data_IF_006555861749
#
_entry.id   IF_006555861749
#
_cell.length_a   1.000
_cell.length_b   1.000
_cell.length_c   1.000
_cell.angle_alpha   90.00
_cell.angle_beta   90.00
_cell.angle_gamma   90.00
#
_symmetry.space_group_name_H-M   'P 1'
#
loop_
_entity.id
_entity.type
_entity.pdbx_description
1 polymer ?
#
# COMPACT_ATOMS: atom_id res chain seq x y z
N UNK A 1 -19.76 -14.92 13.98
CA UNK A 1 -18.31 -14.15 14.04
C UNK A 1 -18.94 -12.60 14.85
N UNK A 2 -19.32 -11.89 13.55
CA UNK A 2 -19.50 -10.32 14.54
C UNK A 2 -20.32 -10.28 15.25
N UNK A 3 -21.29 -11.19 15.77
CA UNK A 3 -21.95 -11.46 16.85
C UNK A 3 -21.68 -11.66 17.74
N UNK A 4 -20.65 -12.65 17.72
CA UNK A 4 -20.08 -13.13 18.67
C UNK A 4 -18.97 -12.35 19.46
N UNK A 5 -18.40 -11.31 18.60
CA UNK A 5 -17.41 -10.74 18.68
C UNK A 5 -18.07 -9.46 19.54
N UNK A 6 -19.53 -8.94 19.33
CA UNK A 6 -20.13 -7.77 20.03
C UNK A 6 -20.86 -8.53 21.23
N UNK A 7 -21.15 -9.46 21.58
CA UNK A 7 -21.55 -10.14 22.65
C UNK A 7 -20.61 -10.70 23.45
N UNK A 8 -19.14 -10.55 23.07
CA UNK A 8 -17.89 -10.93 23.77
C UNK A 8 -18.22 -12.51 24.42
N UNK A 9 -18.35 -13.22 23.91
CA UNK A 9 -19.23 -14.87 24.40
C UNK A 9 -17.66 -15.23 23.88
N UNK A 10 -16.81 -14.67 22.94
CA UNK A 10 -15.23 -15.51 23.16
C UNK A 10 -14.23 -14.06 23.80
N UNK A 11 -13.04 -14.46 24.54
CA UNK A 11 -12.38 -13.46 25.39
C UNK A 11 -11.34 -12.93 24.18
N UNK A 12 -10.64 -11.67 24.15
CA UNK A 12 -10.08 -11.02 22.90
C UNK A 12 -8.48 -12.44 22.83
N UNK A 13 -8.10 -12.94 24.01
CA UNK A 13 -6.94 -14.04 23.78
C UNK A 13 -7.13 -15.08 22.76
N UNK A 14 -8.47 -15.45 22.79
CA UNK A 14 -8.81 -16.51 21.68
C UNK A 14 -8.90 -15.90 20.26
N UNK A 15 -9.28 -14.90 20.22
CA UNK A 15 -8.97 -14.00 18.92
C UNK A 15 -7.44 -13.79 18.92
N UNK A 16 -7.16 -13.71 19.74
CA UNK A 16 -5.15 -13.71 19.70
C UNK A 16 -4.63 -14.59 18.76
N UNK A 17 -5.10 -15.87 19.73
CA UNK A 17 -4.41 -16.97 18.86
C UNK A 17 -5.37 -17.48 17.45
N UNK A 18 -6.22 -17.18 17.02
CA UNK A 18 -6.47 -17.33 15.67
C UNK A 18 -5.46 -16.11 14.91
N UNK A 19 -5.26 -15.05 15.33
CA UNK A 19 -4.12 -14.10 14.55
C UNK A 19 -2.63 -14.69 15.01
N UNK A 20 -2.27 -15.09 15.82
CA UNK A 20 -0.87 -15.65 16.19
C UNK A 20 -0.42 -16.84 15.50
N UNK A 21 -1.84 -18.39 14.76
CA UNK A 21 -1.95 -18.88 14.04
C UNK A 21 -1.83 -18.93 12.68
N UNK A 22 -2.42 -18.08 12.02
CA UNK A 22 -2.47 -17.88 10.93
C UNK A 22 -1.57 -16.84 10.32
N UNK A 23 -0.61 -16.26 10.98
CA UNK A 23 0.43 -15.34 11.09
C UNK A 23 1.55 -16.27 9.71
N UNK A 24 1.74 -16.84 10.40
CA UNK A 24 2.71 -17.69 9.74
C UNK A 24 2.45 -18.33 8.98
N UNK A 25 1.37 -19.10 8.81
CA UNK A 25 0.32 -19.44 7.24
C UNK A 25 0.47 -18.58 5.90
N UNK A 26 0.02 -17.29 6.85
CA UNK A 26 0.21 -16.06 5.72
C UNK A 26 1.30 -15.53 4.93
N UNK A 27 2.50 -15.45 5.73
CA UNK A 27 3.78 -15.55 5.53
C UNK A 27 4.50 -16.29 4.14
N UNK A 28 4.22 -17.35 4.92
CA UNK A 28 4.59 -18.39 4.12
C UNK A 28 3.71 -18.47 2.58
N UNK A 29 2.76 -18.23 2.60
CA UNK A 29 1.64 -18.17 1.28
C UNK A 29 2.33 -17.18 0.16
N UNK A 30 2.44 -15.72 0.79
CA UNK A 30 2.86 -14.79 0.04
C UNK A 30 4.38 -14.81 0.03
N UNK A 31 5.32 -15.54 0.45
CA UNK A 31 6.53 -16.28 0.21
C UNK A 31 7.58 -15.07 0.78
N UNK A 32 7.30 -14.73 1.99
CA UNK A 32 7.75 -13.72 2.48
C UNK A 32 8.21 -14.50 4.36
N UNK A 33 9.70 -14.15 4.40
CA UNK A 33 10.25 -14.85 5.68
C UNK A 33 9.50 -14.07 6.96
N UNK A 34 9.90 -15.04 8.12
CA UNK A 34 9.48 -14.66 9.55
C UNK A 34 9.51 -12.59 9.79
N UNK A 35 10.72 -12.14 9.72
CA UNK A 35 11.48 -11.34 9.78
C UNK A 35 10.82 -10.08 9.38
N UNK A 36 9.95 -10.58 7.94
CA UNK A 36 9.29 -9.60 7.10
C UNK A 36 7.61 -8.78 8.32
N UNK A 37 7.79 -7.49 7.88
CA UNK A 37 6.52 -6.69 8.70
C UNK A 37 5.55 -7.22 9.04
N UNK A 38 5.29 -7.88 9.94
CA UNK A 38 3.84 -7.27 10.47
C UNK A 38 2.76 -6.74 9.67
N UNK A 39 2.83 -5.39 9.81
CA UNK A 39 2.20 -4.22 9.70
C UNK A 39 1.84 -4.11 7.90
N UNK A 40 2.46 -5.25 6.89
CA UNK A 40 2.25 -5.44 5.70
C UNK A 40 1.01 -6.41 5.68
N UNK A 41 1.47 -7.10 6.43
CA UNK A 41 -0.14 -8.06 5.93
C UNK A 41 -1.54 -7.49 6.78
N UNK A 42 -1.56 -6.80 7.72
CA UNK A 42 -2.93 -6.01 7.84
C UNK A 42 -2.83 -4.44 8.13
N UNK A 43 -2.15 -3.68 7.65
CA UNK A 43 -2.06 -2.43 6.75
C UNK A 43 -2.47 -2.08 5.82
N UNK A 44 -2.99 -1.10 5.65
CA UNK A 44 -3.94 -0.31 4.72
C UNK A 44 -3.78 -0.40 3.36
N UNK A 45 -4.68 -1.34 2.40
CA UNK A 45 -4.33 -1.00 0.75
C UNK A 45 -4.07 -0.55 0.38
N UNK A 46 -4.71 0.91 0.44
CA UNK A 46 -4.67 2.01 -0.27
C UNK A 46 -3.12 2.40 -0.15
N UNK A 47 -2.27 1.37 1.08
CA UNK A 47 -0.92 2.25 1.01
C UNK A 47 0.26 0.93 0.82
N UNK A 48 -0.08 0.12 -0.14
CA UNK A 48 0.39 -0.90 -0.56
C UNK A 48 0.40 -2.17 0.22
N UNK A 49 -0.18 -2.45 1.42
CA UNK A 49 -0.45 -3.64 2.33
C UNK A 49 -1.59 -4.47 1.38
N UNK A 50 -1.42 -5.82 2.18
CA UNK A 50 -2.32 -6.61 2.18
C UNK A 50 -4.02 -6.25 2.64
N UNK A 51 -3.93 -5.68 3.72
CA UNK A 51 -5.44 -5.51 4.41
C UNK A 51 -6.18 -6.98 5.11
N UNK A 52 -5.15 -7.54 5.66
CA UNK A 52 -6.02 -8.45 6.43
C UNK A 52 -6.42 -8.58 7.74
N UNK A 53 -7.58 -8.73 8.10
CA UNK A 53 -8.17 -8.05 9.34
C UNK A 53 -7.44 -8.99 10.19
N UNK A 54 -7.52 -8.55 11.70
CA UNK A 54 -6.49 -8.88 13.17
C UNK A 54 -7.80 -8.93 13.36
N UNK A 55 -8.68 -10.60 13.77
CA UNK A 55 -9.50 -10.77 14.49
C UNK A 55 -10.06 -10.50 16.04
N UNK A 56 -8.62 -10.21 16.26
CA UNK A 56 -8.55 -9.42 18.02
C UNK A 56 -8.78 -8.16 18.05
N UNK A 57 -8.24 -7.73 17.34
CA UNK A 57 -8.74 -5.90 16.63
C UNK A 57 -9.96 -6.08 16.66
N UNK A 58 -10.65 -6.41 15.62
CA UNK A 58 -11.92 -6.25 15.05
C UNK A 58 -12.80 -6.81 16.36
N UNK A 59 -12.60 -7.92 17.39
CA UNK A 59 -13.11 -8.12 17.79
C UNK A 59 -13.47 -6.69 19.11
N UNK A 60 -12.40 -5.98 19.18
CA UNK A 60 -12.43 -4.78 20.34
C UNK A 60 -13.65 -3.82 19.95
N UNK A 61 -13.07 -3.64 18.11
CA UNK A 61 -14.20 -2.49 17.20
C UNK A 61 -15.49 -2.81 17.36
N UNK A 62 -16.07 -4.10 17.11
CA UNK A 62 -17.14 -4.72 17.56
C UNK A 62 -17.55 -4.65 18.84
N UNK A 63 -16.93 -5.00 20.10
CA UNK A 63 -17.46 -4.02 21.17
C UNK A 63 -17.89 -2.76 21.32
N UNK A 64 -17.10 -1.56 20.76
CA UNK A 64 -17.29 -0.26 20.99
C UNK A 64 -18.60 -0.26 20.03
N UNK A 65 -18.37 -0.47 18.76
CA UNK A 65 -19.58 -0.21 17.69
C UNK A 65 -20.85 -1.03 18.60
N UNK A 66 -20.90 -1.69 18.63
CA UNK A 66 -22.47 -2.40 19.41
C UNK A 66 -22.47 -1.95 20.58
N UNK A 67 -22.14 -1.63 21.61
CA UNK A 67 -22.50 -0.44 22.94
C UNK A 67 -22.68 0.89 22.44
N UNK A 68 -22.10 1.10 21.39
CA UNK A 68 -22.41 2.38 20.60
C UNK A 68 -23.65 2.44 20.42
N UNK A 69 -23.86 1.16 19.25
CA UNK A 69 -25.50 1.09 18.59
C UNK A 69 -26.13 1.25 19.81
N UNK A 70 -26.17 0.17 20.75
CA UNK A 70 -27.65 0.45 22.20
C UNK A 70 -27.72 1.42 22.46
N UNK A 71 -26.49 2.00 22.83
CA UNK A 71 -27.23 3.61 23.68
C UNK A 71 -27.86 4.22 22.81
N UNK A 72 -27.62 4.20 21.35
CA UNK A 72 -27.78 5.04 20.23
C UNK A 72 -28.65 4.54 19.42
N UNK A 73 -29.84 3.23 20.17
CA UNK A 73 -30.60 2.34 19.10
C UNK A 73 -31.95 3.18 18.62
N UNK A 74 -32.62 3.08 17.45
CA UNK A 74 -33.96 3.99 16.87
C UNK A 74 -34.77 3.06 17.28
N UNK A 75 -34.81 2.16 18.15
CA UNK A 75 -36.03 1.70 19.50
C UNK A 75 -35.78 2.51 20.76
N UNK A 76 -36.98 3.07 20.98
CA UNK A 76 -36.73 3.81 22.35
C UNK A 76 -36.88 2.43 23.46
N UNK A 77 -37.22 1.88 23.59
CA UNK A 77 -37.26 0.82 24.96
C UNK A 77 -35.90 -0.15 24.73
N UNK A 78 -35.51 -0.19 23.27
CA UNK A 78 -33.94 -0.80 23.84
C UNK A 78 -32.99 0.13 24.27
N UNK A 79 -33.02 1.86 23.78
CA UNK A 79 -32.46 2.39 24.05
C UNK A 79 -32.56 3.08 25.69
N UNK A 80 -34.29 2.97 26.33
CA UNK A 80 -33.90 3.46 27.76
C UNK A 80 -33.53 2.27 28.66
N UNK A 81 -34.26 0.74 27.96
CA UNK A 81 -33.09 -0.52 28.91
C UNK A 81 -31.61 -0.50 28.51
N UNK A 82 -30.98 -0.13 27.72
CA UNK A 82 -29.34 -0.12 27.45
C UNK A 82 -28.89 0.79 28.29
N UNK A 83 -29.50 2.35 28.72
CA UNK A 83 -29.07 3.26 29.20
C UNK A 83 -28.88 2.80 30.89
N UNK A 84 -30.28 2.95 31.74
CA UNK A 84 -30.71 2.11 32.71
C UNK A 84 -29.72 1.34 32.93
N UNK A 85 -29.43 -0.50 32.34
CA UNK A 85 -28.28 -1.05 33.01
C UNK A 85 -26.36 -0.14 32.76
N UNK A 86 -26.35 0.50 31.75
CA UNK A 86 -25.32 1.50 32.07
C UNK A 86 -25.57 2.14 33.13
N UNK A 87 -26.23 2.95 33.58
CA UNK A 87 -26.33 3.51 34.81
C UNK A 87 -26.45 2.88 36.23
N UNK A 88 -26.78 1.75 36.12
CA UNK A 88 -27.19 0.88 37.33
C UNK A 88 -25.82 0.39 37.39
N UNK A 89 -25.05 -0.56 36.65
CA UNK A 89 -23.67 -0.61 36.62
C UNK A 89 -23.01 0.59 37.17
N UNK A 90 -22.73 1.38 36.89
CA UNK A 90 -21.72 2.57 36.92
C UNK A 90 -22.35 3.14 38.53
N UNK A 91 -23.42 3.21 38.79
CA UNK A 91 -23.78 3.42 40.38
C UNK A 91 -23.49 2.37 41.46
N UNK A 92 -23.46 1.14 40.93
CA UNK A 92 -22.79 -0.25 41.71
C UNK A 92 -21.31 0.01 42.14
N UNK A 93 -20.53 0.86 40.89
CA UNK A 93 -19.29 0.72 41.28
C UNK A 93 -19.14 2.20 41.93
N UNK A 94 -19.31 3.62 41.45
CA UNK A 94 -19.15 4.65 42.09
C UNK A 94 -20.20 5.15 43.53
N UNK A 95 -20.34 4.65 43.83
CA UNK A 95 -22.07 4.40 45.10
C UNK A 95 -23.04 5.71 45.02
N UNK A 96 -22.84 6.22 43.82
CA UNK A 96 -23.71 7.22 43.35
C UNK A 96 -24.28 7.44 42.71
N UNK A 97 -25.48 8.37 42.42
CA UNK A 97 -26.02 8.58 41.10
C UNK A 97 -24.95 8.68 39.55
N UNK A 98 -24.58 8.46 38.79
CA UNK A 98 -23.94 9.06 37.26
C UNK A 98 -24.21 10.27 36.96
N UNK A 99 -23.37 11.26 36.62
CA UNK A 99 -23.43 12.09 36.09
C UNK A 99 -22.98 12.08 34.85
N UNK A 100 -23.35 12.80 33.81
CA UNK A 100 -22.99 12.26 32.21
C UNK A 100 -21.03 12.32 31.95
N UNK A 101 -20.84 13.65 33.10
CA UNK A 101 -19.19 12.94 32.97
C UNK A 101 -18.59 11.87 33.68
N UNK A 102 -19.52 11.06 34.41
CA UNK A 102 -18.75 10.04 34.97
C UNK A 102 -18.93 8.76 33.99
N UNK A 103 -20.27 9.16 33.01
CA UNK A 103 -20.76 8.11 31.96
C UNK A 103 -19.14 7.80 31.07
N UNK A 104 -19.36 9.37 30.69
CA UNK A 104 -18.19 9.76 29.70
C UNK A 104 -17.00 9.00 30.27
N UNK A 105 -16.55 9.27 31.56
CA UNK A 105 -15.22 8.85 31.64
C UNK A 105 -14.87 7.45 31.86
N UNK A 106 -16.57 6.95 32.39
CA UNK A 106 -16.56 5.20 32.80
C UNK A 106 -16.31 4.44 31.19
N UNK A 107 -17.01 5.19 30.25
CA UNK A 107 -16.70 4.34 28.70
C UNK A 107 -15.60 4.55 28.04
N UNK A 108 -14.89 5.83 28.37
CA UNK A 108 -13.66 6.14 27.85
C UNK A 108 -12.18 5.65 28.69
N UNK A 109 -12.64 4.97 29.58
CA UNK A 109 -11.98 4.13 30.29
C UNK A 109 -10.85 4.79 31.03
N UNK A 110 -11.42 6.21 31.63
CA UNK A 110 -10.49 7.09 32.35
C UNK A 110 -9.95 6.29 33.57
N UNK A 111 -8.68 6.60 33.90
CA UNK A 111 -8.16 6.04 35.37
C UNK A 111 -8.41 7.08 36.73
N UNK A 112 -9.67 7.90 36.72
CA UNK A 112 -9.63 8.79 37.79
C UNK A 112 -9.95 7.66 38.69
N UNK A 113 -9.63 7.90 40.30
CA UNK A 113 -9.50 7.41 41.57
C UNK A 113 -11.35 6.70 41.87
N UNK A 114 -11.75 7.18 41.05
CA UNK A 114 -13.52 6.33 41.22
C UNK A 114 -13.14 5.52 40.79
N UNK A 115 -12.73 5.28 39.83
CA UNK A 115 -13.09 4.26 38.79
C UNK A 115 -11.78 3.45 38.75
N UNK A 116 -10.52 3.74 39.42
CA UNK A 116 -9.11 2.58 40.13
C UNK A 116 -9.64 2.25 40.78
N UNK A 117 -9.06 0.55 40.50
CA UNK A 117 -9.19 -0.83 41.38
C UNK A 117 -10.73 -1.38 41.32
N UNK A 118 -11.53 -1.24 41.13
CA UNK A 118 -12.65 -1.89 41.02
C UNK A 118 -12.86 -2.98 39.89
N UNK A 119 -12.21 -4.00 40.24
CA UNK A 119 -12.26 -5.01 39.63
C UNK A 119 -13.91 -5.20 39.30
N UNK A 120 -14.69 -5.55 38.40
CA UNK A 120 -16.10 -5.84 37.95
C UNK A 120 -15.59 -7.63 38.30
N UNK A 121 -16.75 -8.17 39.08
CA UNK A 121 -16.65 -9.85 39.14
C UNK A 121 -17.52 -10.12 37.96
N UNK A 122 -18.65 -9.19 37.48
CA UNK A 122 -19.02 -9.93 36.27
C UNK A 122 -18.86 -9.45 35.10
N UNK A 123 -18.22 -10.27 33.53
CA UNK A 123 -18.52 -9.38 32.47
C UNK A 123 -19.99 -8.81 31.75
N UNK A 124 -19.81 -7.88 31.74
CA UNK A 124 -21.09 -7.11 31.21
C UNK A 124 -20.80 -6.35 29.88
N UNK A 125 -21.49 -5.94 29.03
CA UNK A 125 -21.15 -5.40 26.97
C UNK A 125 -20.47 -4.37 26.99
N UNK A 126 -21.09 -3.45 28.84
CA UNK A 126 -20.70 -1.97 29.22
C UNK A 126 -19.02 -2.41 30.05
N UNK A 127 -18.75 -3.42 30.36
CA UNK A 127 -17.53 -3.53 30.97
C UNK A 127 -16.34 -3.69 29.88
N UNK A 128 -16.79 -4.58 28.80
CA UNK A 128 -16.46 -5.33 27.88
C UNK A 128 -15.66 -4.16 26.93
N UNK A 129 -16.41 -2.93 26.43
CA UNK A 129 -16.72 -1.77 25.55
C UNK A 129 -15.92 -1.10 26.39
N UNK A 130 -15.56 -0.97 27.69
CA UNK A 130 -14.89 0.01 28.53
C UNK A 130 -13.28 -0.71 28.69
N UNK A 131 -13.32 -2.13 28.22
CA UNK A 131 -12.04 -1.84 27.81
C UNK A 131 -11.57 -2.31 26.30
N UNK A 132 -11.98 -2.56 25.54
CA UNK A 132 -11.97 -2.13 24.30
C UNK A 132 -11.88 -0.20 24.33
N UNK A 133 -12.46 0.07 24.72
CA UNK A 133 -12.19 1.24 24.52
C UNK A 133 -10.77 2.23 25.00
N UNK A 134 -10.19 1.43 26.16
CA UNK A 134 -9.25 1.72 26.74
C UNK A 134 -7.82 1.18 25.45
N UNK A 135 -8.23 0.22 25.02
CA UNK A 135 -7.40 -0.32 23.95
C UNK A 135 -6.99 0.00 22.79
N UNK A 136 -8.24 0.92 22.37
CA UNK A 136 -8.46 1.34 21.13
C UNK A 136 -8.26 2.54 21.31
N UNK A 137 -8.00 3.36 22.47
CA UNK A 137 -8.40 5.12 22.85
C UNK A 137 -9.26 5.87 22.26
N UNK A 138 -10.39 5.18 22.63
CA UNK A 138 -11.35 6.02 22.17
C UNK A 138 -12.07 6.36 23.37
N UNK A 139 -12.49 7.98 22.70
CA UNK A 139 -13.11 8.44 23.79
C UNK A 139 -14.62 8.57 23.78
N UNK A 140 -15.16 9.08 24.68
CA UNK A 140 -17.01 9.01 24.88
C UNK A 140 -17.31 10.16 25.38
N UNK A 141 -18.09 10.85 25.01
CA UNK A 141 -19.16 12.25 25.42
C UNK A 141 -20.55 12.19 25.10
N UNK A 142 -20.54 12.35 26.52
CA UNK A 142 -21.75 12.07 26.79
C UNK A 142 -22.60 13.57 27.95
N UNK A 143 -23.50 13.69 26.74
CA UNK A 143 -23.73 15.70 27.46
C UNK A 143 -25.23 15.28 28.15
N UNK A 144 -25.60 16.28 29.24
CA UNK A 144 -27.01 16.21 29.72
C UNK A 144 -28.31 15.69 29.26
N UNK A 145 -28.58 16.46 28.22
CA UNK A 145 -29.69 15.50 27.41
C UNK A 145 -29.26 14.44 26.72
N UNK A 146 -28.67 13.18 27.46
CA UNK A 146 -27.92 11.93 26.69
C UNK A 146 -27.80 11.79 25.30
N UNK A 147 -27.20 12.94 24.51
CA UNK A 147 -26.51 12.77 23.37
C UNK A 147 -25.34 12.27 23.90
N UNK A 148 -24.89 11.37 22.71
CA UNK A 148 -23.74 10.79 23.19
C UNK A 148 -22.84 10.26 21.63
N UNK A 149 -21.64 10.97 21.64
CA UNK A 149 -20.40 10.83 20.56
C UNK A 149 -19.43 10.39 20.77
N UNK A 150 -18.96 9.28 19.78
CA UNK A 150 -17.50 9.03 20.27
C UNK A 150 -16.45 8.79 19.12
N UNK A 151 -15.03 9.48 19.67
CA UNK A 151 -13.93 10.09 18.90
C UNK A 151 -12.94 9.22 19.00
N UNK A 152 -12.27 8.70 17.58
CA UNK A 152 -10.85 7.96 17.39
C UNK A 152 -10.39 8.36 16.23
N UNK A 153 -8.90 8.58 16.79
CA UNK A 153 -7.91 9.15 16.06
C UNK A 153 -8.45 10.75 15.50
N UNK A 154 -9.08 11.24 15.76
CA UNK A 154 -9.76 12.73 15.63
C UNK A 154 -10.99 12.76 14.84
N UNK A 155 -11.42 11.88 14.53
CA UNK A 155 -12.99 11.85 14.18
C UNK A 155 -13.95 11.41 15.06
N UNK A 156 -14.95 12.08 15.04
CA UNK A 156 -16.03 12.04 16.00
C UNK A 156 -17.19 11.76 14.94
N UNK A 157 -18.24 11.21 15.93
CA UNK A 157 -18.86 10.06 15.48
C UNK A 157 -20.02 10.51 16.50
N UNK A 158 -21.54 11.20 15.53
CA UNK A 158 -23.03 11.76 16.33
C UNK A 158 -23.65 10.10 16.34
N UNK A 159 -25.02 9.69 16.43
CA UNK A 159 -25.36 8.95 16.94
C UNK A 159 -26.21 8.67 15.12
N UNK A 160 -26.04 9.56 13.97
CA UNK A 160 -26.68 9.57 12.53
C UNK A 160 -25.37 8.82 11.44
N UNK A 161 -24.32 8.98 12.37
CA UNK A 161 -23.22 8.20 11.53
C UNK A 161 -22.78 6.85 11.85
N UNK A 162 -23.70 6.23 13.02
CA UNK A 162 -23.49 5.27 13.80
C UNK A 162 -22.66 4.03 13.36
N UNK A 163 -23.67 3.82 11.97
CA UNK A 163 -23.21 2.51 10.88
C UNK A 163 -21.30 2.65 10.17
N UNK A 164 -20.92 4.28 10.52
CA UNK A 164 -20.01 4.00 9.85
C UNK A 164 -18.80 3.44 11.06
N UNK A 165 -18.90 4.17 11.98
CA UNK A 165 -18.09 3.61 13.52
C UNK A 165 -17.08 2.01 13.03
N UNK A 166 -17.25 0.81 12.93
CA UNK A 166 -16.77 -0.10 13.03
C UNK A 166 -15.80 0.30 11.71
N UNK A 167 -16.42 0.33 10.43
CA UNK A 167 -15.64 0.51 9.22
C UNK A 167 -14.29 1.39 9.39
N UNK A 168 -14.66 2.48 9.66
CA UNK A 168 -13.66 4.09 9.99
C UNK A 168 -12.72 3.44 11.05
N UNK A 169 -13.11 3.17 11.86
CA UNK A 169 -11.97 2.48 13.38
C UNK A 169 -11.31 1.44 12.43
N UNK A 170 -11.52 0.43 11.76
CA UNK A 170 -10.87 -0.84 11.33
C UNK A 170 -9.78 0.05 10.24
N UNK A 171 -10.67 1.09 9.20
CA UNK A 171 -9.45 1.88 8.00
C UNK A 171 -8.50 2.75 8.74
N UNK A 172 -8.66 3.41 10.10
CA UNK A 172 -8.16 4.43 11.11
C UNK A 172 -6.73 3.16 11.37
N UNK A 173 -7.05 2.34 12.22
CA UNK A 173 -5.74 1.37 12.29
C UNK A 173 -4.89 0.67 11.31
N UNK A 174 -5.60 0.22 10.61
CA UNK A 174 -4.98 -0.10 8.88
C UNK A 174 -3.81 0.77 8.67
N UNK A 175 -4.57 2.09 8.75
CA UNK A 175 -3.61 3.31 8.28
C UNK A 175 -2.55 3.76 8.99
N UNK A 176 -2.64 3.41 10.25
CA UNK A 176 -1.19 3.66 11.81
C UNK A 176 -0.37 2.36 11.28
N UNK A 177 -1.45 1.53 11.09
CA UNK A 177 0.10 0.27 10.64
C UNK A 177 1.14 0.19 9.71
N UNK A 178 0.34 1.00 8.23
CA UNK A 178 0.84 1.24 7.16
C UNK A 178 2.04 2.22 7.27
N UNK A 179 1.48 4.07 8.20
CA UNK A 179 2.40 4.81 8.36
C UNK A 179 3.48 4.17 9.01
N UNK A 180 3.53 3.44 10.07
CA UNK A 180 4.50 2.85 10.71
C UNK A 180 5.73 1.96 10.54
N UNK A 181 4.83 1.11 8.87
CA UNK A 181 5.44 0.26 8.14
C UNK A 181 6.49 1.10 7.37
N UNK A 182 6.26 2.34 6.76
CA UNK A 182 6.81 3.30 6.10
C UNK A 182 8.17 3.65 6.14
N UNK A 183 8.19 3.67 8.13
CA UNK A 183 9.28 4.69 8.81
C UNK A 183 10.15 3.21 9.03
N UNK A 184 10.05 2.17 8.19
CA UNK A 184 11.13 1.29 8.60
C UNK A 184 12.59 1.13 7.29
N UNK A 185 13.48 1.22 7.62
CA UNK A 185 15.02 1.62 6.75
C UNK A 185 14.73 1.04 5.78
N UNK A 186 14.70 -0.28 5.61
CA UNK A 186 14.79 -1.36 4.66
C UNK A 186 13.54 -1.40 4.30
N UNK A 187 12.83 -1.97 5.09
CA UNK A 187 11.31 -2.60 4.56
C UNK A 187 10.22 -1.90 4.08
N UNK A 188 10.79 -0.47 4.13
CA UNK A 188 9.52 0.80 4.18
C UNK A 188 9.76 1.38 2.73
N UNK A 189 11.05 1.19 2.42
CA UNK A 189 11.43 2.21 1.12
C UNK A 189 11.13 1.83 -0.34
N UNK A 190 10.17 0.47 -0.32
CA UNK A 190 9.75 0.39 -2.02
C UNK A 190 8.27 0.14 -1.93
N UNK A 191 7.82 -0.39 -0.31
CA UNK A 191 6.42 -0.11 0.08
C UNK A 191 6.11 1.41 0.04
N UNK A 192 6.76 2.72 -0.13
CA UNK A 192 6.65 3.49 -0.21
C UNK A 192 6.15 3.76 -1.47
N UNK A 193 7.03 3.67 -2.28
CA UNK A 193 7.32 4.10 -3.95
C UNK A 193 5.96 3.11 -4.23
N UNK A 194 5.44 2.35 -3.91
CA UNK A 194 4.43 1.44 -4.28
C UNK A 194 2.77 2.36 -3.68
N UNK A 195 2.99 2.66 -2.95
CA UNK A 195 1.98 3.21 -1.94
C UNK A 195 1.53 4.58 -2.57
N UNK A 196 2.26 5.29 -3.64
CA UNK A 196 2.01 6.59 -3.96
C UNK A 196 0.99 6.48 -5.19
N UNK A 197 0.84 5.32 -5.83
CA UNK A 197 0.25 4.77 -6.85
C UNK A 197 -0.67 3.54 -6.93
N UNK A 198 -0.61 3.21 -5.32
CA UNK A 198 -1.12 1.97 -5.26
C UNK A 198 -2.62 0.85 -6.00
N UNK A 199 -3.51 1.82 -6.65
CA UNK A 199 -3.87 1.25 -7.42
C UNK A 199 -3.42 0.16 -8.63
N UNK A 200 -2.51 0.68 -9.10
CA UNK A 200 -0.99 0.89 -10.71
C UNK A 200 0.12 -0.32 -9.83
N UNK A 201 0.50 0.00 -8.54
CA UNK A 201 1.38 -0.96 -8.33
C UNK A 201 1.27 -1.93 -7.68
N UNK A 202 0.05 -1.99 -7.48
CA UNK A 202 -0.35 -3.33 -6.63
C UNK A 202 -1.90 -4.03 -7.07
N UNK A 203 -2.44 -3.58 -8.42
CA UNK A 203 -3.20 -4.39 -8.78
C UNK A 203 -3.57 -5.66 -8.71
N UNK A 204 -2.45 -6.75 -8.69
CA UNK A 204 -2.25 -7.95 -9.25
C UNK A 204 -2.42 -8.37 -7.47
N UNK A 205 -2.78 -7.59 -6.61
CA UNK A 205 -2.71 -8.02 -4.97
C UNK A 205 -4.16 -9.41 -4.52
N UNK A 206 -4.73 -8.63 -5.29
CA UNK A 206 -6.40 -9.51 -5.44
C UNK A 206 -6.87 -10.77 -6.01
N UNK A 207 -6.54 -10.32 -7.31
CA UNK A 207 -7.29 -10.86 -8.43
C UNK A 207 -5.85 -11.50 -9.60
N UNK A 208 -5.05 -10.88 -9.06
CA UNK A 208 -3.76 -11.82 -10.23
C UNK A 208 -3.22 -11.23 -11.24
N UNK A 209 -4.12 -10.29 -11.89
CA UNK A 209 -4.24 -9.26 -13.09
C UNK A 209 -2.99 -9.23 -13.25
N UNK A 210 -2.74 -9.05 -14.90
CA UNK A 210 -1.74 -9.21 -15.52
C UNK A 210 -0.23 -9.70 -14.96
N UNK A 211 -0.36 -10.30 -13.78
CA UNK A 211 0.99 -10.76 -13.27
C UNK A 211 1.39 -12.57 -13.07
N UNK A 212 2.31 -13.03 -13.25
CA UNK A 212 2.67 -14.21 -13.19
C UNK A 212 2.64 -14.84 -12.12
N UNK A 213 2.01 -15.74 -11.24
CA UNK A 213 2.70 -16.51 -10.29
C UNK A 213 3.72 -16.53 -9.74
N UNK A 214 4.75 -16.89 -10.27
CA UNK A 214 6.02 -16.67 -9.89
C UNK A 214 6.61 -14.70 -9.51
N UNK A 215 5.63 -14.30 -10.22
CA UNK A 215 6.38 -12.79 -10.41
C UNK A 215 5.51 -11.94 -8.74
N UNK A 216 4.24 -12.51 -8.67
CA UNK A 216 3.49 -12.16 -7.44
C UNK A 216 3.79 -13.10 -6.22
N UNK A 217 4.73 -14.04 -6.58
CA UNK A 217 5.35 -14.90 -5.19
C UNK A 217 7.15 -13.97 -5.18
N UNK A 218 7.42 -13.45 -5.65
CA UNK A 218 8.77 -12.79 -6.03
C UNK A 218 8.61 -11.26 -5.59
N UNK A 219 7.80 -10.45 -5.75
CA UNK A 219 7.48 -9.22 -5.52
C UNK A 219 6.98 -8.91 -3.90
N UNK A 220 6.88 -9.52 -3.64
CA UNK A 220 6.07 -8.98 -1.95
C UNK A 220 7.66 -9.52 -0.92
N UNK A 221 8.74 -10.36 -0.90
CA UNK A 221 9.70 -10.42 -0.40
C UNK A 221 11.18 -9.58 -1.49
N UNK A 222 10.89 -9.05 -2.59
CA UNK A 222 11.74 -8.17 -3.04
C UNK A 222 11.23 -6.35 -2.50
N UNK A 223 9.93 -5.94 -2.23
CA UNK A 223 9.85 -5.14 -1.54
C UNK A 223 10.53 -4.80 -0.55
N UNK A 224 10.45 -5.74 0.39
CA UNK A 224 11.02 -5.99 2.13
C UNK A 224 12.58 -6.23 1.89
N UNK A 225 13.62 -5.82 0.71
CA UNK A 225 14.40 -5.88 0.62
C UNK A 225 15.14 -7.91 1.05
N UNK A 226 14.25 -8.66 1.10
CA UNK A 226 14.85 -10.00 1.99
C UNK A 226 14.71 -11.29 1.44
N UNK A 227 14.94 -10.93 -0.27
CA UNK A 227 15.73 -11.70 -1.40
C UNK A 227 17.35 -11.99 -0.74
N UNK A 228 17.52 -13.49 -0.88
CA UNK A 228 18.72 -14.23 -0.41
C UNK A 228 19.80 -13.22 -1.45
N UNK A 229 20.47 -12.25 -1.28
CA UNK A 229 21.42 -12.11 -1.81
C UNK A 229 22.27 -11.51 -0.83
N UNK A 230 24.13 -11.74 -1.30
CA UNK A 230 24.98 -11.95 -0.24
C UNK A 230 24.69 -10.68 0.79
N UNK A 231 24.89 -9.34 0.11
CA UNK A 231 24.92 -8.35 1.10
C UNK A 231 23.79 -8.56 1.90
N UNK A 232 22.70 -9.39 1.85
CA UNK A 232 21.36 -9.10 3.18
C UNK A 232 22.12 -10.48 4.04
N UNK A 233 21.96 -11.32 3.72
CA UNK A 233 22.74 -12.50 4.60
C UNK A 233 23.32 -11.96 5.72
N UNK A 234 22.51 -12.15 7.17
CA UNK A 234 22.80 -11.67 8.33
C UNK A 234 23.70 -12.59 8.72
N UNK A 235 23.84 -13.70 8.70
CA UNK A 235 25.00 -14.82 9.42
C UNK A 235 26.09 -15.31 8.32
N UNK A 236 26.33 -14.84 7.79
CA UNK A 236 27.64 -14.96 6.68
C UNK A 236 28.51 -13.86 6.80
N UNK A 237 29.96 -14.40 7.56
CA UNK A 237 30.99 -14.16 7.62
C UNK A 237 31.80 -13.94 6.28
N UNK A 238 30.71 -13.93 5.35
CA UNK A 238 31.25 -14.58 3.49
C UNK A 238 31.39 -13.10 2.90
N UNK A 239 31.53 -13.74 1.70
CA UNK A 239 31.45 -12.87 0.26
C UNK A 239 30.26 -11.59 0.24
N UNK A 240 30.33 -10.47 0.78
CA UNK A 240 29.32 -9.54 0.53
C UNK A 240 29.22 -9.22 -1.13
N UNK A 241 30.15 -9.65 -1.86
CA UNK A 241 30.66 -9.22 -2.90
C UNK A 241 29.48 -9.60 -4.17
N UNK A 242 29.18 -9.19 -5.39
CA UNK A 242 28.28 -9.85 -6.21
C UNK A 242 28.84 -10.78 -7.16
N UNK A 243 28.36 -11.96 -6.90
CA UNK A 243 28.35 -13.33 -7.26
C UNK A 243 29.17 -13.48 -8.77
N UNK A 244 28.25 -12.69 -9.61
CA UNK A 244 28.42 -12.45 -11.27
C UNK A 244 29.53 -11.34 -11.49
N UNK A 245 29.75 -10.37 -10.96
CA UNK A 245 30.16 -8.90 -11.54
C UNK A 245 31.32 -8.20 -10.80
N UNK A 246 31.56 -9.05 -9.66
CA UNK A 246 32.76 -8.66 -8.27
C UNK A 246 32.26 -7.13 -7.46
N UNK A 247 31.18 -6.61 -8.00
CA UNK A 247 30.71 -5.68 -7.44
C UNK A 247 30.91 -5.79 -5.89
N UNK A 248 30.99 -4.50 -5.02
CA UNK A 248 31.49 -4.45 -3.57
C UNK A 248 30.24 -5.23 -2.81
N UNK A 249 28.76 -5.17 -2.80
CA UNK A 249 27.75 -5.73 -2.38
C UNK A 249 26.72 -5.86 -3.24
N UNK A 250 26.25 -7.38 -3.37
CA UNK A 250 25.68 -8.06 -3.85
C UNK A 250 24.26 -7.42 -2.97
N UNK A 251 23.75 -6.43 -3.46
CA UNK A 251 22.20 -5.63 -2.96
C UNK A 251 21.53 -6.02 -3.83
N UNK A 252 20.34 -5.80 -4.13
CA UNK A 252 19.02 -5.98 -4.55
C UNK A 252 18.93 -4.74 -5.75
N UNK A 253 19.25 -3.37 -5.13
CA UNK A 253 19.17 -2.46 -6.31
C UNK A 253 20.67 -2.46 -7.51
N UNK A 254 21.44 -3.26 -6.90
CA UNK A 254 22.38 -3.28 -7.78
C UNK A 254 22.10 -4.33 -8.72
N UNK A 255 21.76 -5.72 -8.12
CA UNK A 255 21.18 -6.90 -9.36
C UNK A 255 19.84 -6.03 -10.23
N UNK A 256 19.37 -5.06 -9.57
CA UNK A 256 18.11 -4.93 -10.48
C UNK A 256 18.46 -3.95 -11.11
N UNK A 257 19.21 -3.08 -10.91
CA UNK A 257 19.63 -1.73 -11.76
C UNK A 257 20.91 -1.13 -12.33
N UNK A 258 21.90 -2.25 -11.75
CA UNK A 258 23.17 -1.58 -11.73
C UNK A 258 24.46 -3.06 -11.75
N UNK A 259 23.58 -4.07 -12.14
CA UNK A 259 24.99 -4.48 -12.59
C UNK A 259 25.33 -4.99 -13.97
N UNK A 260 26.25 -4.65 -14.17
CA UNK A 260 26.79 -4.53 -15.88
C UNK A 260 26.45 -5.98 -16.52
N UNK A 261 26.58 -6.86 -15.50
CA UNK A 261 26.16 -8.33 -16.34
C UNK A 261 25.15 -8.58 -17.44
N UNK A 262 23.87 -7.58 -17.08
CA UNK A 262 22.54 -7.70 -16.93
C UNK A 262 22.28 -6.41 -17.85
N UNK A 263 23.14 -5.60 -18.24
CA UNK A 263 22.96 -3.94 -19.59
C UNK A 263 21.76 -4.21 -20.60
N UNK A 264 21.88 -5.62 -21.02
CA UNK A 264 21.11 -5.69 -22.68
C UNK A 264 19.35 -6.37 -21.74
N UNK A 265 19.65 -7.09 -20.61
CA UNK A 265 18.06 -7.25 -19.75
C UNK A 265 17.48 -5.53 -19.47
N UNK A 266 18.36 -5.28 -18.65
CA UNK A 266 17.89 -3.67 -18.47
C UNK A 266 17.23 -2.74 -19.91
N UNK A 267 18.10 -2.87 -20.98
CA UNK A 267 17.25 -2.02 -21.88
C UNK A 267 16.07 -2.39 -22.73
N UNK A 268 16.38 -4.07 -22.88
CA UNK A 268 14.74 -5.30 -23.13
C UNK A 268 13.64 -4.71 -22.04
N UNK A 269 13.76 -4.35 -20.88
CA UNK A 269 12.80 -3.72 -19.60
C UNK A 269 11.96 -2.72 -20.30
N UNK A 270 13.14 -1.63 -19.97
CA UNK A 270 13.11 -0.21 -21.17
C UNK A 270 12.37 -0.20 -21.98
N UNK A 271 12.84 -0.82 -22.98
CA UNK A 271 12.10 -0.98 -24.45
C UNK A 271 11.16 -1.31 -24.60
N UNK A 272 10.05 -2.60 -23.63
CA UNK A 272 8.83 -3.31 -23.53
C UNK A 272 8.24 -1.89 -23.03
N UNK A 273 8.70 -0.91 -21.68
CA UNK A 273 7.89 -0.04 -21.27
C UNK A 273 7.47 0.61 -22.92
N UNK A 274 8.75 1.50 -23.53
CA UNK A 274 8.60 2.19 -24.28
C UNK A 274 7.72 1.83 -25.56
N UNK A 275 7.36 0.70 -26.00
CA UNK A 275 7.09 -0.23 -26.68
C UNK A 275 4.94 0.06 -26.72
N UNK A 276 4.95 -0.16 -25.18
CA UNK A 276 3.77 -0.18 -24.57
C UNK A 276 2.90 1.17 -24.38
N UNK A 277 3.68 2.39 -24.00
CA UNK A 277 2.99 3.73 -24.41
C UNK A 277 3.56 3.85 -26.01
N UNK A 278 4.27 3.60 -27.04
CA UNK A 278 3.79 3.86 -27.88
C UNK A 278 2.86 3.06 -28.96
N UNK A 279 2.44 2.12 -28.77
CA UNK A 279 1.34 1.59 -28.85
C UNK A 279 0.18 1.83 -28.35
N UNK A 280 0.01 2.63 -27.14
CA UNK A 280 -1.47 3.51 -26.33
C UNK A 280 -1.34 4.93 -27.35
N UNK A 281 -0.13 5.45 -27.52
CA UNK A 281 -0.14 7.02 -28.40
C UNK A 281 -0.51 6.76 -29.94
N UNK A 282 -0.23 6.18 -30.32
CA UNK A 282 -0.37 5.58 -31.98
C UNK A 282 -1.70 5.92 -32.08
N UNK A 283 -2.88 5.55 -31.73
CA UNK A 283 -4.59 6.38 -31.57
C UNK A 283 -4.90 7.68 -32.07
N UNK A 284 -3.95 8.37 -31.31
CA UNK A 284 -4.08 9.71 -30.76
C UNK A 284 -2.74 10.97 -31.45
N UNK A 285 -1.50 10.43 -31.27
CA UNK A 285 -0.15 11.17 -31.82
C UNK A 285 0.30 10.81 -32.69
N UNK A 286 0.70 11.21 -33.62
CA UNK A 286 1.93 11.20 -34.44
C UNK A 286 3.19 10.42 -34.00
N UNK A 287 3.85 9.51 -33.63
CA UNK A 287 4.80 9.34 -33.40
C UNK A 287 6.59 10.64 -34.39
N UNK A 288 6.72 10.90 -34.37
CA UNK A 288 7.76 12.20 -35.37
C UNK A 288 9.11 11.59 -35.34
N UNK A 289 9.70 10.64 -33.64
CA UNK A 289 10.60 10.79 -33.82
C UNK A 289 10.93 9.33 -32.75
N UNK A 290 11.54 8.24 -32.96
CA UNK A 290 11.77 7.39 -32.21
C UNK A 290 13.61 7.19 -31.91
N UNK A 291 13.84 7.25 -30.64
CA UNK A 291 15.70 6.21 -30.37
C UNK A 291 16.33 7.45 -31.30
N UNK A 292 16.12 8.79 -31.79
CA UNK A 292 16.90 9.18 -32.89
C UNK A 292 17.18 10.48 -32.24
N UNK A 293 17.84 11.37 -33.07
CA UNK A 293 18.50 12.85 -33.31
C UNK A 293 17.04 13.26 -33.54
N UNK A 294 16.59 14.49 -32.79
CA UNK A 294 15.14 15.47 -33.03
C UNK A 294 15.92 17.03 -33.47
N UNK A 295 16.95 17.67 -33.32
CA UNK A 295 17.64 18.83 -33.74
C UNK A 295 18.87 18.24 -33.80
N UNK A 296 20.14 19.39 -34.09
CA UNK A 296 20.89 19.49 -33.83
C UNK A 296 22.09 19.62 -32.16
N UNK A 297 21.26 19.41 -31.93
CA UNK A 297 21.18 18.53 -30.28
C UNK A 297 21.65 17.33 -30.37
N UNK A 298 22.62 16.73 -29.74
CA UNK A 298 22.67 15.39 -30.10
C UNK A 298 22.18 14.68 -28.97
N UNK A 299 20.80 15.04 -28.93
CA UNK A 299 19.60 14.39 -27.78
C UNK A 299 18.67 13.35 -28.51
N UNK A 300 19.08 12.47 -27.54
CA UNK A 300 18.20 10.95 -28.57
C UNK A 300 16.68 10.80 -27.60
N UNK A 301 15.81 12.02 -27.23
CA UNK A 301 14.59 11.05 -26.78
C UNK A 301 14.24 9.76 -26.94
N UNK A 302 13.10 8.85 -26.18
CA UNK A 302 12.79 7.42 -26.48
C UNK A 302 11.80 7.70 -27.68
N UNK A 303 10.82 8.56 -27.40
CA UNK A 303 9.66 9.36 -28.77
C UNK A 303 9.44 10.94 -28.28
N UNK A 304 9.06 11.17 -29.84
CA UNK A 304 8.43 12.20 -30.02
C UNK A 304 7.12 12.22 -30.44
N UNK A 305 6.42 12.79 -29.92
CA UNK A 305 5.02 12.66 -29.78
C UNK A 305 4.78 13.87 -29.85
N UNK A 306 4.16 14.12 -31.67
CA UNK A 306 3.13 15.73 -32.02
C UNK A 306 1.34 15.54 -32.42
N UNK A 307 1.15 16.48 -32.11
CA UNK A 307 -0.34 16.52 -32.50
C UNK A 307 -0.48 17.78 -32.43
N UNK A 308 -0.69 18.31 -33.76
CA UNK A 308 -1.66 19.82 -33.63
C UNK A 308 -0.23 20.91 -33.57
N UNK A 309 -0.54 21.91 -32.64
CA UNK A 309 0.55 22.65 -32.40
C UNK A 309 1.17 22.43 -30.95
N UNK A 310 0.53 20.54 -31.08
CA UNK A 310 1.51 20.10 -29.66
C UNK A 310 2.44 19.27 -29.62
N UNK A 311 3.76 18.93 -29.00
CA UNK A 311 4.58 18.61 -28.95
C UNK A 311 5.08 17.85 -27.49
N UNK A 312 5.12 16.81 -27.55
CA UNK A 312 6.01 16.14 -26.53
C UNK A 312 7.00 14.99 -26.81
N UNK A 313 7.90 15.10 -25.48
CA UNK A 313 8.83 14.38 -25.49
C UNK A 313 8.47 13.29 -24.19
N UNK A 314 8.24 11.83 -24.80
CA UNK A 314 8.68 10.96 -23.59
C UNK A 314 9.65 9.93 -23.38
N UNK A 315 10.68 10.09 -22.29
CA UNK A 315 11.60 9.13 -21.83
C UNK A 315 11.52 8.13 -20.61
N UNK A 316 11.45 7.38 -20.93
CA UNK A 316 11.08 6.40 -19.62
C UNK A 316 12.51 6.04 -18.92
N UNK A 317 12.35 5.77 -17.71
CA UNK A 317 13.76 5.63 -16.60
C UNK A 317 13.04 4.47 -15.92
N UNK A 318 14.09 3.43 -15.37
CA UNK A 318 13.64 2.78 -14.60
C UNK A 318 14.26 2.64 -13.49
N UNK A 319 14.01 3.23 -12.06
CA UNK A 319 14.72 3.24 -11.43
C UNK A 319 14.26 2.37 -9.63
N UNK A 320 15.52 2.19 -9.26
CA UNK A 320 15.29 1.36 -7.45
C UNK A 320 14.10 1.82 -7.01
N UNK A 321 13.30 1.37 -6.46
CA UNK A 321 12.22 1.83 -5.05
C UNK A 321 12.75 2.19 -3.99
N UNK A 322 13.35 3.09 -3.90
CA UNK A 322 14.64 4.04 -2.66
C UNK A 322 13.41 5.04 -2.28
N UNK A 323 12.24 4.90 -1.64
CA UNK A 323 11.59 5.81 -1.55
C UNK A 323 11.43 7.10 -2.44
N UNK A 324 9.95 8.17 -2.07
CA UNK A 324 10.14 8.97 -3.30
C UNK A 324 11.35 9.49 -4.06
N UNK A 325 12.06 10.24 -3.28
CA UNK A 325 13.19 10.83 -3.43
C UNK A 325 14.07 10.24 -5.00
N UNK A 326 13.75 8.97 -5.23
CA UNK A 326 14.69 8.55 -5.55
C UNK A 326 14.14 8.61 -7.04
N UNK A 327 12.77 8.56 -7.11
CA UNK A 327 11.84 8.65 -8.07
C UNK A 327 11.80 9.93 -8.49
N UNK A 328 11.72 11.54 -7.61
CA UNK A 328 12.33 12.60 -7.67
C UNK A 328 13.43 12.94 -8.39
N UNK A 329 14.83 12.43 -8.68
CA UNK A 329 16.10 12.67 -8.86
C UNK A 329 16.06 11.93 -9.94
N UNK A 330 15.59 11.04 -10.31
CA UNK A 330 15.25 10.38 -11.67
C UNK A 330 14.84 10.91 -12.97
N UNK A 331 13.48 11.69 -12.32
CA UNK A 331 12.67 12.21 -13.14
C UNK A 331 13.34 13.89 -13.64
N UNK A 332 14.50 14.50 -12.19
CA UNK A 332 14.44 15.80 -12.62
C UNK A 332 15.98 15.52 -13.37
N UNK A 333 16.81 14.40 -13.73
CA UNK A 333 17.52 14.28 -14.47
C UNK A 333 17.37 13.96 -15.72
N UNK A 334 16.28 13.56 -16.28
CA UNK A 334 15.63 12.91 -17.48
C UNK A 334 15.01 14.94 -18.01
N UNK A 335 13.96 15.37 -16.97
CA UNK A 335 13.56 17.01 -17.74
C UNK A 335 15.14 17.85 -17.57
N UNK A 336 16.15 17.74 -17.04
CA UNK A 336 16.72 18.47 -17.01
C UNK A 336 17.83 18.49 -18.33
N UNK A 337 18.11 17.22 -18.98
CA UNK A 337 18.53 16.80 -19.71
C UNK A 337 18.19 17.49 -21.42
N UNK A 338 16.72 17.07 -21.02
CA UNK A 338 15.93 17.72 -22.51
C UNK A 338 15.37 18.58 -22.31
N UNK A 339 15.54 19.44 -21.84
CA UNK A 339 14.98 20.84 -21.01
C UNK A 339 15.26 22.18 -22.77
N UNK A 340 16.78 21.75 -22.78
CA UNK A 340 17.44 22.40 -23.87
C UNK A 340 16.84 22.46 -25.56
N UNK A 341 16.24 20.71 -25.61
CA UNK A 341 15.61 20.64 -26.97
C UNK A 341 13.71 20.62 -26.55
N UNK A 342 13.33 21.53 -25.69
CA UNK A 342 12.26 21.81 -25.79
C UNK A 342 12.13 23.23 -25.64
N UNK A 343 13.45 23.63 -25.66
CA UNK A 343 13.50 24.81 -25.76
C UNK A 343 13.65 25.32 -27.56
N UNK A 344 14.20 24.30 -28.54
CA UNK A 344 14.14 25.03 -29.74
C UNK A 344 12.61 24.45 -29.97
N UNK A 345 12.29 23.50 -30.26
CA UNK A 345 10.55 23.08 -30.24
C UNK A 345 9.96 23.89 -30.02
N UNK A 346 9.87 25.06 -29.17
CA UNK A 346 9.22 26.19 -29.09
C UNK A 346 9.00 27.06 -30.36
N UNK A 347 9.50 27.20 -31.39
CA UNK A 347 9.75 27.66 -32.11
C UNK A 347 8.77 27.10 -33.62
N UNK A 348 8.42 25.95 -33.07
CA UNK A 348 7.42 25.01 -34.22
C UNK A 348 6.36 24.69 -33.60
N UNK A 349 6.41 24.50 -32.40
CA UNK A 349 5.09 24.19 -31.55
C UNK A 349 4.46 25.17 -30.03
N UNK A 350 3.07 25.18 -29.85
CA UNK A 350 2.82 26.33 -29.10
C UNK A 350 3.00 25.53 -27.50
N UNK A 351 2.75 24.67 -27.57
CA UNK A 351 3.30 23.67 -26.19
C UNK A 351 3.69 22.29 -26.33
N UNK A 352 4.83 22.58 -25.95
CA UNK A 352 6.47 21.47 -25.69
C UNK A 352 6.19 21.24 -24.27
N UNK A 353 5.67 19.43 -24.31
CA UNK A 353 6.23 19.34 -23.07
C UNK A 353 6.89 18.24 -22.82
N UNK A 354 7.64 17.67 -21.81
CA UNK A 354 8.19 17.04 -21.43
C UNK A 354 7.89 15.70 -20.11
N UNK A 355 7.76 14.94 -20.80
CA UNK A 355 7.07 13.48 -19.97
C UNK A 355 8.28 12.47 -19.32
N UNK A 356 9.16 12.66 -18.06
CA UNK A 356 10.00 11.79 -17.99
C UNK A 356 8.90 10.42 -16.84
N UNK A 357 8.74 9.32 -17.84
CA UNK A 357 8.08 8.00 -17.17
C UNK A 357 8.89 7.23 -16.28
N UNK A 358 8.65 7.68 -14.68
CA UNK A 358 9.67 6.45 -14.04
C UNK A 358 8.62 5.56 -13.69
N UNK A 359 9.45 4.34 -13.61
CA UNK A 359 8.90 3.17 -12.94
C UNK A 359 9.71 2.62 -12.10
N UNK A 360 9.55 1.98 -10.97
CA UNK A 360 10.01 1.12 -10.22
C UNK A 360 10.38 0.21 -10.56
N UNK A 361 12.16 -1.07 -10.40
CA UNK A 361 11.88 -1.93 -10.51
C UNK A 361 11.67 -2.87 -10.26
N UNK A 362 11.16 -2.34 -8.89
CA UNK A 362 9.75 -3.54 -7.97
C UNK A 362 8.37 -3.09 -8.61
N UNK A 363 8.17 -2.43 -9.27
CA UNK A 363 6.96 -2.02 -10.12
C UNK A 363 5.82 -0.63 -8.89
N UNK A 364 6.67 0.42 -8.65
CA UNK A 364 6.31 1.04 -7.88
C UNK A 364 5.89 2.22 -9.52
N UNK A 365 4.96 2.98 -8.96
CA UNK A 365 4.73 4.18 -10.23
C UNK A 365 5.21 5.46 -9.53
N UNK A 366 5.61 5.93 -10.35
CA UNK A 366 5.08 7.52 -10.04
C UNK A 366 4.21 8.50 -10.12
N UNK A 367 3.59 8.80 -9.42
CA UNK A 367 2.41 9.25 -9.41
C UNK A 367 2.57 10.85 -10.34
N UNK A 368 3.68 11.07 -10.30
CA UNK A 368 4.14 12.66 -11.54
C UNK A 368 4.05 11.56 -13.05
N UNK A 369 3.75 10.48 -13.16
CA UNK A 369 3.58 10.23 -14.52
C UNK A 369 2.46 10.93 -15.80
N UNK A 370 1.42 11.70 -15.33
CA UNK A 370 0.31 12.06 -15.32
C UNK A 370 0.22 12.43 -16.64
N UNK A 371 1.28 13.27 -17.71
CA UNK A 371 0.65 13.20 -18.92
C UNK A 371 0.50 11.89 -20.06
N UNK A 372 0.88 10.87 -18.95
CA UNK A 372 0.48 9.74 -20.03
C UNK A 372 -0.92 9.35 -19.77
N UNK A 373 -1.50 10.04 -19.38
CA UNK A 373 -3.36 10.38 -19.44
C UNK A 373 -3.18 11.01 -20.31
N UNK A 374 -2.78 11.58 -20.64
CA UNK A 374 -3.26 12.49 -21.69
C UNK A 374 -2.76 11.87 -23.43
N UNK A 375 -1.87 11.26 -23.18
CA UNK A 375 -1.55 10.38 -24.30
C UNK A 375 -2.64 9.23 -24.67
N UNK A 376 -2.88 8.48 -23.24
CA UNK A 376 -3.98 7.34 -24.25
C UNK A 376 -4.98 7.29 -23.60
N UNK A 377 -5.72 7.98 -23.18
CA UNK A 377 -7.13 8.50 -22.40
C UNK A 377 -8.43 7.35 -21.97
N UNK A 378 -8.58 6.59 -22.16
CA UNK A 378 -9.27 5.27 -21.82
C UNK A 378 -9.07 3.57 -21.24
N UNK A 379 -7.52 3.46 -21.51
CA UNK A 379 -6.74 2.72 -21.48
C UNK A 379 -5.55 2.46 -20.17
N UNK A 380 -5.08 3.78 -19.77
CA UNK A 380 -4.29 4.31 -19.14
C UNK A 380 -4.38 3.41 -17.77
N UNK A 381 -5.23 2.88 -17.51
CA UNK A 381 -5.36 2.19 -15.93
C UNK A 381 -4.86 0.84 -16.30
N UNK A 382 -5.30 0.20 -17.28
CA UNK A 382 -4.76 -1.22 -17.80
C UNK A 382 -4.03 -0.92 -18.00
N UNK A 383 -3.14 0.31 -18.81
CA UNK A 383 -1.97 0.25 -19.13
C UNK A 383 -0.44 0.28 -18.19
N UNK A 384 -0.65 1.09 -17.03
CA UNK A 384 0.07 1.30 -16.28
C UNK A 384 0.27 0.03 -15.40
N UNK A 385 -1.22 -1.16 -15.37
CA UNK A 385 -0.69 -2.36 -14.60
C UNK A 385 -0.10 -3.20 -15.47
N UNK A 386 -0.18 -3.03 -16.73
CA UNK A 386 0.74 -3.91 -17.96
C UNK A 386 1.97 -2.99 -17.78
N UNK A 387 2.59 -2.40 -17.59
CA UNK A 387 4.02 -1.58 -17.54
C UNK A 387 4.40 -1.79 -15.82
N UNK A 388 3.94 -2.00 -15.13
CA UNK A 388 4.02 -2.50 -13.69
C UNK A 388 4.52 -3.83 -13.76
N UNK A 389 3.31 -4.67 -14.45
CA UNK A 389 3.89 -6.26 -14.43
C UNK A 389 5.32 -6.06 -15.23
N UNK A 390 5.14 -5.62 -16.11
CA UNK A 390 6.26 -6.06 -17.11
C UNK A 390 7.38 -5.83 -16.77
N UNK A 391 7.41 -5.07 -15.75
CA UNK A 391 8.78 -4.32 -15.03
C UNK A 391 9.00 -5.49 -13.52
N UNK A 392 7.77 -5.77 -13.10
CA UNK A 392 8.46 -6.80 -11.71
C UNK A 392 8.77 -8.12 -12.77
N UNK A 393 7.98 -8.77 -13.94
CA UNK A 393 8.53 -9.99 -14.44
C UNK A 393 9.80 -9.94 -15.20
N UNK A 394 10.33 -8.84 -15.42
CA UNK A 394 12.15 -8.81 -16.06
C UNK A 394 12.47 -8.43 -14.95
N UNK A 395 12.24 -7.75 -13.96
CA UNK A 395 13.05 -7.70 -12.46
C UNK A 395 13.00 -9.21 -11.89
N UNK A 396 12.10 -10.02 -11.40
CA UNK A 396 11.85 -11.42 -11.27
C UNK A 396 13.32 -11.92 -12.11
N UNK A 397 13.19 -11.78 -13.28
CA UNK A 397 13.98 -13.01 -14.56
C UNK A 397 15.21 -12.74 -14.29
N UNK A 398 16.11 -11.36 -14.20
CA UNK A 398 17.14 -10.72 -14.21
C UNK A 398 17.34 -10.97 -12.90
N UNK A 399 16.57 -11.21 -11.48
CA UNK A 399 16.73 -11.94 -10.47
C UNK A 399 17.08 -13.28 -10.04
N UNK A 400 16.60 -14.03 -10.97
CA UNK A 400 16.44 -15.91 -11.25
C UNK A 400 17.91 -15.75 -12.03
N UNK A 401 17.74 -15.65 -13.11
CA UNK A 401 18.94 -15.82 -14.07
C UNK A 401 20.67 -15.39 -12.77
N UNK A 402 20.14 -14.43 -11.97
CA UNK A 402 21.63 -13.71 -11.17
C UNK A 402 21.39 -14.98 -10.21
N UNK A 403 20.58 -15.67 -9.36
CA UNK A 403 21.17 -16.46 -8.81
C UNK A 403 21.14 -17.71 -9.38
N UNK A 404 20.94 -18.26 -10.22
CA UNK A 404 20.76 -19.45 -10.91
C UNK A 404 22.03 -19.67 -12.01
N UNK A 405 22.20 -18.61 -12.71
CA UNK A 405 23.21 -18.68 -13.69
C UNK A 405 22.27 -18.86 -14.83
N UNK A 406 21.51 -19.45 -14.86
CA UNK A 406 20.75 -19.48 -16.27
C UNK A 406 19.67 -18.52 -16.69
N UNK A 407 19.67 -18.15 -17.84
CA UNK A 407 19.44 -17.56 -18.77
C UNK A 407 17.64 -17.85 -18.53
N UNK A 408 16.41 -16.37 -17.83
CA UNK A 408 15.21 -16.88 -18.09
C UNK A 408 14.94 -16.73 -19.32
N UNK A 409 15.44 -15.70 -19.96
CA UNK A 409 14.52 -14.62 -21.72
C UNK A 409 15.32 -16.04 -22.66
N UNK A 410 14.23 -16.81 -22.62
CA UNK A 410 14.30 -18.00 -23.87
C UNK A 410 13.18 -17.40 -24.19
N UNK A 411 12.54 -16.46 -25.34
CA UNK A 411 11.36 -16.31 -25.54
C UNK A 411 10.78 -17.38 -26.36
N UNK A 412 9.97 -17.58 -26.09
CA UNK A 412 9.18 -18.68 -26.23
C UNK A 412 7.62 -18.09 -27.40
N UNK A 413 8.24 -18.12 -28.71
CA UNK A 413 7.34 -17.14 -29.24
C UNK A 413 5.92 -17.45 -29.32
N UNK A 414 5.38 -18.57 -28.49
CA UNK A 414 4.08 -18.50 -28.88
C UNK A 414 3.01 -18.06 -27.32
N UNK A 415 3.65 -17.27 -26.33
CA UNK A 415 3.03 -16.86 -25.60
C UNK A 415 2.92 -15.43 -25.66
N UNK A 416 3.00 -14.78 -26.64
CA UNK A 416 2.22 -13.27 -27.21
C UNK A 416 1.27 -13.49 -27.55
N UNK A 417 0.28 -14.56 -27.94
CA UNK A 417 -0.54 -14.90 -28.63
C UNK A 417 -1.99 -14.75 -27.72
N UNK A 418 -1.43 -15.07 -26.34
CA UNK A 418 -2.39 -15.07 -25.29
C UNK A 418 -2.50 -14.07 -24.71
N UNK A 419 -1.97 -13.15 -24.67
CA UNK A 419 -2.35 -11.44 -23.87
C UNK A 419 -2.96 -10.75 -25.00
N UNK A 420 -2.77 -11.02 -26.30
CA UNK A 420 -3.69 -9.83 -27.44
C UNK A 420 -4.98 -10.41 -27.10
N UNK A 421 -5.67 -11.54 -27.08
CA UNK A 421 -7.13 -11.74 -27.34
C UNK A 421 -7.54 -11.29 -25.32
N UNK A 422 -7.50 -10.91 -24.77
CA UNK A 422 -8.10 -10.12 -23.65
C UNK A 422 -8.41 -8.69 -23.76
N UNK A 423 -7.56 -8.08 -24.71
CA UNK A 423 -7.18 -6.23 -24.42
C UNK A 423 -8.22 -5.67 -25.42
N UNK A 424 -8.62 -6.23 -26.33
CA UNK A 424 -9.62 -5.98 -27.37
C UNK A 424 -11.01 -5.73 -26.60
#
# INVERSE_FOLDING_TARGET
MLFDMRTARLPKTSWTRIDDHSRPLLKTTINVPPEASNEYLSGDTKSACLGIPLVAEDSDIARVDGAFKLLTSRDPAVQTLAWNDLRDLITARIKRPPSSQDISAYLSASDDDDFRNSSNPVSSIWSTARNASRRLKVSWDVTDNLSISISHSGTTFSPGKRHLVFQTFRSNLRKERAEKLLTYPSQGKAIECAASASMSSCHFFRDGLFTRFADWRFIHRARFNLVPLNAVRRRNNGQRGCRRCNFPEETLPHVACHCMRYSRQYEQRHNTIVERIKKAASGKWNIAAENQQVTDLNLRPDMLLTRERSAIFVDVTVAFDNRMPAFERARRIKEDKYAPLAGELRTEFDDVRIEAVVVGALGGWDPKNGLIRHICSKSYGELMKLIVSDTIRSTRDIYIEHLSGVPQNTHDPHETDLQVTRAN
#
